data_IF_239281223312
#
_entry.id   IF_239281223312
#
_cell.length_a   1.000
_cell.length_b   1.000
_cell.length_c   1.000
_cell.angle_alpha   90.00
_cell.angle_beta   90.00
_cell.angle_gamma   90.00
#
_symmetry.space_group_name_H-M   'P 1'
#
loop_
_entity.id
_entity.type
_entity.pdbx_description
1 polymer ?
#
# COMPACT_ATOMS: atom_id res chain seq x y z
N UNK A 1 12.15 39.96 17.98
CA UNK A 1 11.85 38.81 18.68
C UNK A 1 12.12 37.11 17.92
N UNK A 2 13.50 36.76 18.95
CA UNK A 2 14.37 35.52 18.70
C UNK A 2 13.51 34.41 19.40
N UNK A 3 12.33 33.80 19.03
CA UNK A 3 11.74 32.80 19.80
C UNK A 3 12.48 31.56 19.81
N UNK A 4 13.09 31.05 20.65
CA UNK A 4 14.47 30.10 20.54
C UNK A 4 13.49 29.08 20.82
N UNK A 5 12.56 28.84 20.15
CA UNK A 5 11.88 27.27 19.78
C UNK A 5 12.55 26.69 18.77
N UNK A 6 12.83 25.53 18.91
CA UNK A 6 13.19 24.76 18.00
C UNK A 6 11.91 24.67 16.29
N UNK A 7 12.58 24.77 15.25
CA UNK A 7 10.98 24.48 14.80
C UNK A 7 10.80 22.93 14.47
N UNK A 8 11.60 21.74 14.91
CA UNK A 8 11.08 20.84 15.22
C UNK A 8 9.84 20.54 16.27
N UNK A 9 10.33 21.32 17.05
CA UNK A 9 9.39 21.11 18.45
C UNK A 9 7.91 21.85 17.87
N UNK A 10 8.20 23.05 17.09
CA UNK A 10 6.51 23.49 16.82
C UNK A 10 5.88 22.62 15.83
N UNK A 11 6.75 22.04 14.88
CA UNK A 11 6.10 20.69 13.99
C UNK A 11 5.33 19.57 15.15
N UNK A 12 5.86 18.78 16.14
CA UNK A 12 5.38 18.18 16.84
C UNK A 12 4.53 18.90 17.57
N UNK A 13 4.46 19.70 18.12
CA UNK A 13 2.80 20.39 18.84
C UNK A 13 1.82 20.90 18.15
N UNK A 14 2.39 21.38 16.55
CA UNK A 14 1.20 20.79 16.00
C UNK A 14 0.49 20.19 15.69
N UNK A 15 0.78 18.98 15.13
CA UNK A 15 0.57 17.73 15.25
C UNK A 15 -0.39 17.50 16.71
N UNK A 16 0.09 16.97 17.41
CA UNK A 16 -1.00 17.32 18.96
C UNK A 16 -1.93 17.64 19.12
N UNK A 17 -2.17 19.31 18.23
CA UNK A 17 -3.29 20.13 18.42
C UNK A 17 -4.09 19.91 17.29
N UNK A 18 -3.81 19.02 16.06
CA UNK A 18 -4.68 18.31 15.67
C UNK A 18 -4.95 17.05 15.55
N UNK A 19 -4.30 16.17 16.95
CA UNK A 19 -5.08 14.88 17.10
C UNK A 19 -6.13 15.05 18.41
N UNK A 20 -6.17 15.93 19.32
CA UNK A 20 -6.91 16.64 19.92
C UNK A 20 -8.00 17.25 19.26
N UNK A 21 -8.32 17.57 18.25
CA UNK A 21 -9.21 17.82 18.18
C UNK A 21 -10.77 17.14 18.10
N UNK A 22 -11.87 17.38 18.18
CA UNK A 22 -12.86 16.33 18.69
C UNK A 22 -13.81 15.91 17.25
N UNK A 23 -13.90 17.38 16.37
CA UNK A 23 -14.32 17.32 15.16
C UNK A 23 -13.82 16.67 13.78
N UNK A 24 -13.94 15.67 14.11
CA UNK A 24 -13.48 14.77 12.63
C UNK A 24 -13.30 15.18 11.49
N UNK A 25 -13.52 15.91 11.09
CA UNK A 25 -13.53 16.30 9.75
C UNK A 25 -12.82 17.75 9.49
N UNK A 26 -13.29 18.73 11.02
CA UNK A 26 -11.65 19.29 11.18
C UNK A 26 -10.26 18.99 11.78
N UNK A 27 -10.45 17.84 11.93
CA UNK A 27 -9.15 17.05 12.77
C UNK A 27 -8.55 16.47 11.50
N UNK A 28 -9.41 16.08 10.18
CA UNK A 28 -9.15 15.42 8.72
C UNK A 28 -8.06 16.69 7.86
N UNK A 29 -8.93 17.83 8.26
CA UNK A 29 -8.06 18.91 7.39
C UNK A 29 -7.27 19.37 7.44
N UNK A 30 -7.27 19.41 9.36
CA UNK A 30 -5.82 19.89 9.67
C UNK A 30 -4.46 19.14 9.73
N UNK A 31 -4.87 17.90 9.89
CA UNK A 31 -4.10 16.47 9.58
C UNK A 31 -3.92 16.40 8.38
N UNK A 32 -4.26 16.81 7.41
CA UNK A 32 -4.00 16.70 5.14
C UNK A 32 -3.16 18.23 5.01
N UNK A 33 -3.80 19.36 6.09
CA UNK A 33 -2.59 20.66 5.59
C UNK A 33 -1.43 20.17 6.41
N UNK A 34 -1.03 19.62 7.55
CA UNK A 34 -0.10 19.39 8.24
C UNK A 34 0.92 18.90 7.56
N UNK A 35 0.41 17.52 7.11
CA UNK A 35 0.77 16.39 5.80
C UNK A 35 1.64 17.31 4.52
N UNK A 36 0.92 18.27 4.29
CA UNK A 36 1.34 18.97 3.10
C UNK A 36 2.55 19.89 3.47
N UNK A 37 2.25 20.31 4.45
CA UNK A 37 3.58 21.35 5.06
C UNK A 37 4.54 20.19 5.37
N UNK A 38 4.60 19.36 5.91
CA UNK A 38 5.74 18.17 6.40
C UNK A 38 6.29 17.53 5.30
N UNK A 39 5.52 17.30 4.32
CA UNK A 39 6.53 16.77 3.04
C UNK A 39 7.46 17.55 2.76
N UNK A 40 7.11 18.85 2.64
CA UNK A 40 7.88 19.93 2.00
C UNK A 40 8.61 20.69 2.41
N UNK A 41 8.53 20.64 4.04
CA UNK A 41 9.08 21.15 5.04
C UNK A 41 9.68 20.30 6.56
N UNK A 42 9.13 19.54 6.18
CA UNK A 42 9.32 18.58 7.88
C UNK A 42 10.24 17.86 8.02
N UNK A 43 11.01 18.17 8.73
CA UNK A 43 12.13 16.79 9.30
C UNK A 43 11.86 15.16 9.99
N UNK A 44 12.97 14.42 9.77
CA UNK A 44 12.70 12.97 9.80
C UNK A 44 11.67 12.79 11.08
N UNK A 45 11.88 13.33 12.28
CA UNK A 45 11.38 13.24 13.16
C UNK A 45 9.63 13.68 13.62
N UNK A 46 9.61 14.72 13.19
CA UNK A 46 8.50 15.06 12.59
C UNK A 46 7.26 14.63 11.71
N UNK A 47 8.14 13.98 10.17
CA UNK A 47 7.31 12.80 9.27
C UNK A 47 7.03 11.09 10.29
N UNK A 48 8.26 11.29 10.91
CA UNK A 48 7.89 9.46 11.53
C UNK A 48 6.62 10.33 12.69
N UNK A 49 6.66 10.98 13.43
CA UNK A 49 5.10 11.33 14.59
C UNK A 49 3.96 11.91 13.67
N UNK A 50 4.17 12.36 12.74
CA UNK A 50 3.24 12.49 11.84
C UNK A 50 2.01 11.53 11.40
N UNK A 51 3.46 10.02 10.93
CA UNK A 51 2.89 9.20 10.51
C UNK A 51 2.04 8.17 11.21
N UNK A 52 2.67 8.11 12.93
CA UNK A 52 2.04 7.78 13.91
C UNK A 52 0.66 7.91 13.97
N UNK A 53 0.28 9.35 14.02
CA UNK A 53 -0.96 10.18 14.38
C UNK A 53 -1.71 9.86 13.12
N UNK A 54 -1.42 10.02 11.98
CA UNK A 54 -2.00 9.86 10.73
C UNK A 54 -2.57 7.88 10.68
N UNK A 55 -1.57 7.16 10.84
CA UNK A 55 -2.19 6.01 11.20
C UNK A 55 -3.20 5.32 11.90
N UNK A 56 -3.47 6.14 13.24
CA UNK A 56 -4.66 6.45 14.41
C UNK A 56 -5.56 6.53 13.65
N UNK A 57 -5.91 7.59 12.25
CA UNK A 57 -6.58 7.94 12.10
C UNK A 57 -7.66 6.82 10.99
N UNK A 58 -9.00 7.13 10.59
CA UNK A 58 -10.04 6.19 10.21
C UNK A 58 -9.29 6.11 8.67
N UNK A 59 -9.43 7.29 7.76
CA UNK A 59 -8.64 7.43 6.48
C UNK A 59 -6.66 6.64 6.40
N UNK A 60 -6.05 6.60 7.81
CA UNK A 60 -4.59 5.89 7.68
C UNK A 60 -5.07 4.20 8.19
N UNK A 61 -6.02 4.30 8.43
CA UNK A 61 -6.42 2.54 8.46
C UNK A 61 -7.16 2.23 7.09
N UNK A 62 -7.61 2.84 6.55
CA UNK A 62 -8.46 2.84 5.31
C UNK A 62 -6.99 2.20 4.34
N UNK A 63 -6.13 3.54 3.99
CA UNK A 63 -5.59 3.46 3.03
C UNK A 63 -4.08 2.26 3.55
N UNK A 64 -3.69 1.57 4.70
CA UNK A 64 -2.97 0.87 5.19
C UNK A 64 -3.54 -0.32 4.76
N UNK A 65 -5.04 -0.61 5.23
CA UNK A 65 -5.94 -2.07 4.91
C UNK A 65 -6.16 -2.10 3.20
N UNK A 66 -5.99 -1.09 2.38
CA UNK A 66 -6.01 -1.56 0.99
C UNK A 66 -4.38 -1.59 0.40
N UNK A 67 -3.47 -0.86 1.05
CA UNK A 67 -1.96 -1.32 0.95
C UNK A 67 -1.81 -2.59 0.97
N UNK A 68 -2.36 -3.08 2.06
CA UNK A 68 -2.20 -4.66 2.64
C UNK A 68 -2.77 -5.82 1.76
N UNK A 69 -4.19 -5.07 1.03
CA UNK A 69 -5.23 -6.34 0.16
C UNK A 69 -4.00 -5.97 -1.32
N UNK A 70 -3.55 -5.16 -1.59
CA UNK A 70 -2.49 -4.81 -3.09
C UNK A 70 -1.31 -5.60 -2.80
N UNK A 71 -0.91 -5.86 -1.50
CA UNK A 71 0.50 -6.56 -1.18
C UNK A 71 -0.03 -7.74 -1.22
N UNK A 72 -1.04 -8.00 -1.03
CA UNK A 72 -1.63 -9.70 -0.70
C UNK A 72 -2.03 -10.49 -2.39
N UNK A 73 -1.94 -9.01 -2.75
CA UNK A 73 -2.64 -9.77 -4.61
C UNK A 73 -1.01 -9.67 -5.24
N UNK A 74 -0.66 -8.22 -5.38
CA UNK A 74 0.86 -8.64 -6.03
C UNK A 74 1.32 -9.94 -5.44
N UNK A 75 1.71 -10.13 -4.08
CA UNK A 75 2.59 -11.49 -4.34
C UNK A 75 1.70 -12.81 -4.56
N UNK A 76 0.49 -12.92 -4.17
CA UNK A 76 0.29 -14.18 -5.06
C UNK A 76 0.19 -14.18 -6.83
N UNK A 77 -0.05 -12.81 -7.51
CA UNK A 77 0.45 -12.96 -8.65
C UNK A 77 2.05 -13.64 -8.95
N UNK A 78 2.51 -12.40 -8.63
CA UNK A 78 4.02 -12.58 -8.46
C UNK A 78 4.44 -14.38 -7.67
N UNK A 79 3.97 -15.43 -7.03
CA UNK A 79 4.36 -16.44 -6.82
C UNK A 79 3.44 -17.41 -7.62
N UNK A 80 2.31 -17.18 -8.44
CA UNK A 80 1.75 -18.70 -9.44
C UNK A 80 2.78 -18.14 -10.29
N UNK A 81 3.21 -17.05 -10.74
CA UNK A 81 4.11 -16.28 -12.12
C UNK A 81 5.04 -17.32 -11.70
N UNK A 82 5.92 -17.50 -10.75
CA UNK A 82 7.37 -18.18 -10.37
C UNK A 82 6.89 -19.69 -10.57
N UNK A 83 5.80 -20.45 -9.86
CA UNK A 83 4.97 -21.51 -10.11
C UNK A 83 5.43 -21.83 -11.44
N UNK A 84 4.29 -21.00 -12.53
CA UNK A 84 4.19 -21.47 -13.79
C UNK A 84 5.37 -21.89 -14.64
N UNK A 85 6.28 -20.62 -14.07
CA UNK A 85 8.08 -20.67 -14.85
C UNK A 85 8.95 -21.65 -14.68
N UNK A 86 8.22 -22.26 -12.91
CA UNK A 86 9.06 -23.83 -12.62
C UNK A 86 8.21 -25.06 -13.02
N UNK A 87 7.08 -24.95 -13.66
CA UNK A 87 6.59 -26.05 -14.57
C UNK A 87 7.19 -26.13 -15.72
N UNK A 88 6.80 -25.14 -16.25
CA UNK A 88 6.76 -24.90 -18.16
C UNK A 88 8.04 -24.84 -18.35
N UNK A 89 9.43 -24.14 -17.78
CA UNK A 89 10.51 -23.75 -17.69
C UNK A 89 10.43 -22.49 -18.38
N UNK A 90 9.57 -21.91 -19.28
CA UNK A 90 9.58 -20.91 -19.45
C UNK A 90 8.37 -20.55 -19.75
N UNK A 91 7.91 -19.15 -18.96
CA UNK A 91 6.27 -18.02 -19.79
C UNK A 91 6.70 -16.88 -20.18
N UNK A 92 5.92 -16.98 -21.44
CA UNK A 92 6.48 -16.33 -22.29
C UNK A 92 6.13 -14.37 -21.61
N UNK A 93 6.13 -13.22 -22.07
CA UNK A 93 6.17 -12.24 -21.01
C UNK A 93 4.22 -11.68 -20.83
N UNK A 94 3.94 -11.90 -22.22
CA UNK A 94 2.50 -12.15 -22.50
C UNK A 94 1.43 -12.13 -21.28
N UNK A 95 2.12 -13.72 -21.08
CA UNK A 95 1.10 -14.71 -20.08
C UNK A 95 1.30 -14.02 -18.54
N UNK A 96 2.51 -13.45 -18.56
CA UNK A 96 3.34 -13.19 -17.20
C UNK A 96 2.37 -11.80 -16.92
N UNK A 97 2.22 -11.16 -17.98
CA UNK A 97 0.87 -9.91 -17.51
C UNK A 97 0.11 -9.93 -17.53
N UNK A 98 -0.66 -11.21 -18.28
CA UNK A 98 -2.37 -11.61 -17.78
C UNK A 98 -2.36 -11.95 -16.40
N UNK A 99 -1.32 -12.53 -16.06
CA UNK A 99 -1.56 -12.84 -14.40
C UNK A 99 -1.28 -11.91 -13.78
N UNK A 100 -0.70 -11.07 -13.78
CA UNK A 100 -0.74 -9.99 -13.06
C UNK A 100 -1.95 -8.83 -13.17
N UNK A 101 -2.86 -8.94 -13.87
CA UNK A 101 -3.60 -8.34 -13.85
C UNK A 101 -5.50 -8.77 -13.87
N UNK A 102 -4.87 -10.30 -13.29
CA UNK A 102 -5.97 -11.37 -13.33
C UNK A 102 -6.71 -10.85 -12.17
N UNK A 103 -8.08 -11.48 -11.89
CA UNK A 103 -8.73 -11.35 -10.64
C UNK A 103 -8.05 -12.33 -9.82
N UNK A 104 -8.21 -12.12 -8.37
CA UNK A 104 -7.71 -13.20 -7.19
C UNK A 104 -8.09 -14.59 -7.57
N UNK A 105 -9.63 -14.79 -7.93
CA UNK A 105 -9.99 -15.61 -7.58
C UNK A 105 -9.61 -16.81 -8.73
N UNK A 106 -9.03 -15.91 -10.00
CA UNK A 106 -8.99 -16.84 -11.22
C UNK A 106 -7.45 -17.12 -10.92
N UNK A 107 -6.59 -16.72 -10.16
CA UNK A 107 -5.26 -16.75 -9.72
C UNK A 107 -5.93 -18.02 -8.38
N UNK A 108 -6.49 -18.29 -7.99
CA UNK A 108 -6.69 -19.05 -7.42
C UNK A 108 -6.87 -20.75 -7.69
N UNK A 109 -7.86 -20.66 -8.77
CA UNK A 109 -8.52 -21.66 -9.56
C UNK A 109 -6.78 -21.99 -10.58
N UNK A 110 -6.26 -21.20 -11.15
CA UNK A 110 -5.13 -21.58 -11.78
C UNK A 110 -3.87 -22.07 -11.04
N UNK A 111 -3.75 -21.62 -9.94
CA UNK A 111 -2.74 -22.09 -8.58
C UNK A 111 -3.14 -23.33 -8.58
N UNK A 112 -4.81 -24.18 -8.16
CA UNK A 112 -5.18 -25.19 -7.87
C UNK A 112 -4.85 -26.51 -8.73
N UNK A 113 -5.19 -26.03 -10.25
CA UNK A 113 -5.36 -26.91 -11.34
C UNK A 113 -4.12 -26.98 -11.98
N UNK A 114 -2.92 -26.24 -11.10
CA UNK A 114 -1.32 -25.49 -11.84
C UNK A 114 -0.94 -27.41 -12.09
N UNK A 115 -0.75 -28.42 -11.42
CA UNK A 115 -0.18 -29.61 -11.47
C UNK A 115 -0.99 -30.28 -12.90
N UNK A 116 -2.74 -30.17 -13.35
CA UNK A 116 -2.90 -30.49 -14.37
C UNK A 116 -2.84 -30.09 -15.26
N UNK A 117 -2.43 -28.95 -15.77
CA UNK A 117 -1.88 -27.94 -16.79
C UNK A 117 -0.80 -28.92 -17.51
N UNK A 118 -1.15 -28.91 -18.68
CA UNK A 118 0.07 -29.78 -19.41
C UNK A 118 1.30 -28.78 -19.97
N UNK A 119 0.31 -27.94 -20.77
CA UNK A 119 0.94 -26.65 -21.27
C UNK A 119 1.27 -25.20 -20.98
N UNK A 120 2.01 -24.33 -21.63
CA UNK A 120 1.57 -23.06 -21.57
C UNK A 120 0.71 -22.65 -21.70
N UNK A 121 0.11 -23.12 -23.25
CA UNK A 121 -1.64 -22.68 -23.64
C UNK A 121 -2.57 -22.90 -22.92
N UNK A 122 -2.81 -23.83 -21.95
CA UNK A 122 -3.63 -24.22 -21.13
C UNK A 122 -4.10 -23.05 -20.17
N UNK A 123 -3.34 -22.29 -20.25
CA UNK A 123 -3.62 -20.85 -19.57
C UNK A 123 -4.94 -20.25 -20.10
N UNK A 124 -4.84 -19.95 -21.45
CA UNK A 124 -5.89 -19.30 -22.40
C UNK A 124 -6.80 -19.90 -21.68
N UNK A 125 -7.39 -20.87 -21.12
CA UNK A 125 -8.70 -20.91 -20.39
C UNK A 125 -9.33 -20.02 -19.58
N UNK A 126 -8.18 -19.68 -18.55
CA UNK A 126 -8.36 -18.60 -17.53
C UNK A 126 -7.92 -17.30 -17.94
N UNK A 127 -7.00 -16.16 -18.76
CA UNK A 127 -6.75 -15.31 -18.80
C UNK A 127 -7.44 -14.52 -20.23
#
# INVERSE_FOLDING_TARGET
>A
MSSKENKSKRALEGIELADAIEDEDSKLKCLTLLYALFDKFGDIASKSKFKEVFSMTEIGRMIREDGIKEGKIEGKAELLVNLLIKKFKKLPDEYIKKIKELPVEKMDVIATEIFDLNSVEDLEKYI
#
